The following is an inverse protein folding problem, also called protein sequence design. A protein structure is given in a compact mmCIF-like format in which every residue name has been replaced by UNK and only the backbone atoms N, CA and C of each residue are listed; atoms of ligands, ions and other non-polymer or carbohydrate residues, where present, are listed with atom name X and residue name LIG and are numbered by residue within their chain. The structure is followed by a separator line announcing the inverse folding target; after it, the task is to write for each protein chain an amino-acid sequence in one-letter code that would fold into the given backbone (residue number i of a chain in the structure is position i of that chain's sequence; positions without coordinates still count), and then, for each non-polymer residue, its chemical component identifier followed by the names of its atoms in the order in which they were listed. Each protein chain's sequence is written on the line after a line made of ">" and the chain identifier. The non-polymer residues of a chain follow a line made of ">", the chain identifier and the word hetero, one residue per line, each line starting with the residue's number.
data_IF_215435122175
#
_entry.id   IF_215435122175
#
_cell.length_a   1.000
_cell.length_b   1.000
_cell.length_c   1.000
_cell.angle_alpha   90.00
_cell.angle_beta   90.00
_cell.angle_gamma   90.00
#
_symmetry.space_group_name_H-M   'P 1'
#
loop_
_entity.id
_entity.type
_entity.pdbx_description
1 polymer ?
#
# COMPACT_ATOMS: atom_id res chain seq x y z
N UNK A 1 -20.17 7.85 -7.23
CA UNK A 1 -18.34 7.19 -7.26
C UNK A 1 -18.20 6.74 -8.79
N UNK A 2 -16.83 7.16 -9.24
CA UNK A 2 -16.43 6.82 -10.21
C UNK A 2 -15.43 5.90 -10.42
N UNK A 3 -15.16 4.60 -10.88
CA UNK A 3 -14.54 3.51 -10.62
C UNK A 3 -13.24 3.99 -11.50
N UNK A 4 -11.68 3.78 -10.98
CA UNK A 4 -10.51 3.67 -11.82
C UNK A 4 -10.24 2.03 -12.07
N UNK A 5 -9.90 2.13 -13.06
CA UNK A 5 -8.29 0.80 -13.11
C UNK A 5 -7.38 1.06 -12.71
N UNK A 6 -6.60 2.40 -12.90
CA UNK A 6 -5.27 2.94 -12.57
C UNK A 6 -5.59 4.00 -11.71
N UNK A 7 -4.84 3.75 -10.44
CA UNK A 7 -4.54 5.00 -9.34
C UNK A 7 -4.26 6.49 -9.69
N UNK A 8 -3.56 6.11 -11.25
CA UNK A 8 -2.62 7.40 -11.50
C UNK A 8 -3.28 8.24 -12.17
N UNK A 9 -4.41 7.77 -13.02
CA UNK A 9 -5.75 8.43 -13.43
C UNK A 9 -6.58 8.82 -12.22
N UNK A 10 -7.09 8.41 -11.25
CA UNK A 10 -7.84 8.48 -10.53
C UNK A 10 -7.13 9.85 -9.62
N UNK A 11 -5.73 10.08 -9.26
CA UNK A 11 -5.38 10.85 -8.72
C UNK A 11 -4.93 12.20 -9.51
N UNK A 12 -5.04 12.04 -11.33
CA UNK A 12 -4.98 13.29 -11.64
C UNK A 12 -6.58 13.70 -12.19
N UNK A 13 -7.14 13.15 -12.04
CA UNK A 13 -8.56 13.43 -12.26
C UNK A 13 -9.03 14.42 -10.80
N UNK A 14 -8.43 13.43 -9.69
CA UNK A 14 -8.36 14.71 -8.38
C UNK A 14 -8.12 16.11 -8.27
N UNK A 15 -6.48 15.91 -8.55
CA UNK A 15 -5.68 17.01 -8.84
C UNK A 15 -6.38 17.74 -9.77
N UNK A 16 -6.76 17.58 -11.06
CA UNK A 16 -7.52 18.51 -11.86
C UNK A 16 -9.08 18.92 -11.08
N UNK A 17 -9.27 18.79 -9.96
CA UNK A 17 -10.79 18.86 -9.45
C UNK A 17 -12.04 18.53 -9.81
N UNK A 18 -11.86 17.59 -10.54
CA UNK A 18 -12.78 16.42 -10.84
C UNK A 18 -13.29 15.73 -9.89
N UNK A 19 -12.72 15.59 -8.88
CA UNK A 19 -13.50 15.00 -7.82
C UNK A 19 -12.78 15.69 -6.72
N UNK A 20 -14.08 15.44 -5.64
CA UNK A 20 -14.27 15.72 -4.24
C UNK A 20 -12.84 15.07 -3.18
N UNK A 21 -13.09 13.90 -3.79
CA UNK A 21 -12.23 13.06 -2.81
C UNK A 21 -11.97 12.07 -3.50
N UNK A 22 -10.87 11.29 -2.97
CA UNK A 22 -9.73 10.09 -3.92
C UNK A 22 -9.86 8.60 -2.98
N UNK A 23 -9.96 7.81 -3.48
CA UNK A 23 -8.97 6.40 -2.56
C UNK A 23 -8.45 5.87 -3.05
N UNK A 24 -7.60 5.88 -2.65
CA UNK A 24 -6.05 5.21 -3.06
C UNK A 24 -5.64 4.54 -1.93
N UNK A 25 -3.81 4.00 -2.83
CA UNK A 25 -3.52 3.12 -1.75
C UNK A 25 -2.17 4.39 -1.31
N UNK A 26 -2.13 3.87 0.18
CA UNK A 26 -1.15 4.79 0.96
C UNK A 26 -0.42 4.74 0.53
N UNK A 27 0.50 4.02 -0.12
CA UNK A 27 1.82 4.52 -0.84
C UNK A 27 1.84 5.61 -1.99
N UNK A 28 0.47 5.81 -2.81
CA UNK A 28 0.78 7.08 -3.32
C UNK A 28 0.09 7.90 -2.70
N UNK A 29 -1.12 8.20 -1.40
CA UNK A 29 -1.41 8.60 -0.66
C UNK A 29 -0.19 9.77 0.19
N UNK A 30 0.84 9.09 0.65
CA UNK A 30 1.84 9.48 1.50
C UNK A 30 3.11 10.51 0.80
N UNK A 31 2.80 10.94 -0.19
CA UNK A 31 3.31 11.71 -0.70
C UNK A 31 2.51 13.31 -0.56
N UNK A 32 1.54 13.16 -0.17
CA UNK A 32 0.15 14.44 0.09
C UNK A 32 -0.06 14.67 1.52
N UNK A 33 0.32 13.18 2.27
CA UNK A 33 0.41 13.10 4.04
C UNK A 33 1.69 12.27 4.23
N UNK A 34 3.19 12.84 5.12
CA UNK A 34 3.83 11.63 4.91
C UNK A 34 3.20 11.09 6.60
N UNK A 35 2.31 11.45 7.34
CA UNK A 35 1.95 10.78 8.36
C UNK A 35 1.14 9.78 8.62
N UNK A 36 0.25 10.28 7.87
CA UNK A 36 -0.51 9.01 7.54
C UNK A 36 0.00 7.73 6.24
N UNK A 37 1.26 8.11 5.72
CA UNK A 37 2.21 6.89 5.15
C UNK A 37 3.45 5.91 5.84
N UNK A 38 3.67 6.71 7.36
CA UNK A 38 4.04 5.43 8.38
C UNK A 38 3.61 4.85 8.96
N UNK A 39 2.12 4.50 8.64
CA UNK A 39 1.34 3.21 8.76
C UNK A 39 1.71 2.27 8.06
N UNK A 40 1.91 2.26 6.67
CA UNK A 40 2.74 1.38 5.73
C UNK A 40 4.22 1.00 6.04
N UNK A 41 4.74 1.80 6.35
CA UNK A 41 6.23 1.88 6.33
C UNK A 41 6.71 0.45 6.80
N UNK A 42 7.65 0.04 6.18
CA UNK A 42 8.14 -1.95 6.46
C UNK A 42 8.27 -1.88 8.22
N UNK A 43 7.82 -2.89 8.29
CA UNK A 43 7.56 -3.85 9.40
C UNK A 43 7.97 -2.69 10.80
N UNK A 44 6.91 -1.67 10.50
CA UNK A 44 6.64 -0.05 11.46
C UNK A 44 4.90 -0.91 12.55
N UNK A 45 4.30 -1.53 11.89
CA UNK A 45 2.92 -2.26 12.22
C UNK A 45 2.97 -3.73 11.95
N UNK A 46 3.30 -4.25 13.36
CA UNK A 46 3.79 -5.90 12.77
C UNK A 46 2.37 -6.93 12.69
N UNK A 47 0.97 -6.29 13.28
CA UNK A 47 -0.01 -6.92 13.55
C UNK A 47 -1.07 -6.25 13.20
N UNK A 48 -2.36 -7.01 13.09
CA UNK A 48 -3.76 -6.21 12.59
C UNK A 48 -4.00 -5.68 14.21
N UNK A 49 -3.79 -6.58 15.04
CA UNK A 49 -3.95 -6.29 16.24
C UNK A 49 -3.52 -4.39 16.91
N UNK A 50 -2.21 -4.51 16.54
CA UNK A 50 -1.46 -3.25 16.45
C UNK A 50 -2.01 -1.96 15.83
N UNK A 51 -1.96 -2.41 13.98
CA UNK A 51 -2.84 -1.69 13.34
C UNK A 51 -4.24 -0.78 13.49
N UNK A 52 -4.89 -1.94 14.13
CA UNK A 52 -6.34 -1.42 14.50
C UNK A 52 -6.34 -0.80 15.54
N UNK A 53 -5.25 -0.56 16.84
CA UNK A 53 -4.87 0.36 17.60
C UNK A 53 -4.41 1.89 17.02
N UNK A 54 -3.86 1.53 16.24
CA UNK A 54 -3.02 2.74 15.59
C UNK A 54 -4.19 3.78 14.61
N UNK A 55 -5.11 2.95 13.82
CA UNK A 55 -6.53 3.18 13.14
C UNK A 55 -7.61 3.95 14.18
N UNK A 56 -7.47 3.14 15.20
CA UNK A 56 -8.02 4.08 16.58
C UNK A 56 -7.95 5.28 17.05
N UNK A 57 -6.26 5.25 17.06
CA UNK A 57 -5.84 6.40 17.79
C UNK A 57 -6.01 7.81 16.55
N UNK A 58 -5.54 7.31 15.13
CA UNK A 58 -5.79 8.34 13.68
C UNK A 58 -7.14 8.86 13.90
N UNK A 59 -8.69 7.99 14.36
CA UNK A 59 -9.93 8.40 14.24
C UNK A 59 -10.33 9.33 15.13
N UNK A 60 -9.18 9.58 16.57
CA UNK A 60 -9.84 10.40 17.51
C UNK A 60 -9.16 12.30 16.72
N UNK A 61 -10.25 12.99 17.41
CA UNK A 61 -10.08 14.22 16.90
C UNK A 61 -8.92 15.20 17.55
N UNK A 62 -8.03 14.22 18.49
CA UNK A 62 -6.54 14.77 18.70
C UNK A 62 -5.58 14.65 17.36
N UNK A 63 -5.64 13.66 16.84
CA UNK A 63 -5.21 12.97 15.66
C UNK A 63 -5.58 14.08 14.27
N UNK A 64 -6.03 14.84 14.11
CA UNK A 64 -6.53 15.95 12.94
C UNK A 64 -5.58 16.32 12.50
N UNK A 65 -5.01 17.43 13.51
CA UNK A 65 -3.87 18.14 13.16
C UNK A 65 -2.28 17.10 12.56
N UNK A 66 -2.26 16.25 12.15
CA UNK A 66 -1.55 14.55 11.67
C UNK A 66 -2.16 14.70 10.40
N UNK A 67 -3.67 15.08 9.69
CA UNK A 67 -4.41 14.01 9.22
C UNK A 67 -4.60 15.72 8.51
N UNK A 68 -4.97 16.54 8.62
CA UNK A 68 -5.30 17.86 7.83
C UNK A 68 -3.98 18.81 7.81
N UNK A 69 -3.72 18.53 6.92
CA UNK A 69 -2.58 19.53 5.94
C UNK A 69 -3.30 20.86 5.36
N UNK A 70 -2.27 21.83 5.30
CA UNK A 70 -2.24 23.02 4.24
C UNK A 70 -3.29 22.78 2.69
N UNK A 71 -3.05 22.06 2.37
CA UNK A 71 -3.78 21.66 0.97
C UNK A 71 -4.67 20.37 0.78
N UNK A 72 -4.14 19.23 1.55
CA UNK A 72 -4.77 18.08 1.44
C UNK A 72 -4.79 17.44 2.53
N UNK A 73 -6.48 17.11 2.69
CA UNK A 73 -6.60 16.38 4.31
C UNK A 73 -7.10 15.38 4.03
N UNK A 74 -6.12 14.00 5.12
CA UNK A 74 -6.90 12.58 5.36
C UNK A 74 -8.31 12.45 5.70
N UNK A 75 -8.91 11.91 5.02
CA UNK A 75 -10.73 11.59 5.71
C UNK A 75 -11.09 10.80 6.28
N UNK A 76 -9.93 9.68 5.84
CA UNK A 76 -10.76 7.92 6.40
C UNK A 76 -9.21 7.19 5.93
N UNK A 77 -8.96 6.09 6.69
CA UNK A 77 -8.17 5.10 6.33
C UNK A 77 -8.62 3.91 7.02
N UNK A 78 -8.97 2.50 6.30
CA UNK A 78 -9.18 1.14 6.37
C UNK A 78 -7.81 0.50 5.74
N UNK A 79 -7.99 -0.66 6.30
CA UNK A 79 -6.84 -1.96 6.24
C UNK A 79 -7.38 -2.29 4.88
N UNK A 80 -6.02 -2.63 4.10
CA UNK A 80 -6.71 -3.79 3.21
C UNK A 80 -5.81 -4.95 2.78
N UNK A 81 -5.27 -5.32 4.21
CA UNK A 81 -4.16 -6.37 4.49
C UNK A 81 -3.16 -6.43 4.88
N UNK A 82 -1.98 -7.20 5.11
CA UNK A 82 -0.64 -7.34 5.67
C UNK A 82 0.03 -7.69 3.71
N UNK A 83 0.65 -7.10 3.42
CA UNK A 83 1.39 -6.98 2.25
C UNK A 83 2.63 -8.37 2.67
N UNK A 84 2.64 -9.58 1.55
CA UNK A 84 3.79 -10.65 1.87
C UNK A 84 4.52 -10.60 0.93
N UNK A 85 5.83 -10.89 0.74
CA UNK A 85 6.64 -11.55 -0.34
C UNK A 85 6.04 -13.33 -0.92
N UNK A 86 5.62 -13.32 -2.57
CA UNK A 86 5.72 -14.40 -2.54
C UNK A 86 6.39 -14.98 -3.71
N UNK A 87 7.31 -15.65 -2.99
CA UNK A 87 8.79 -16.14 -4.12
C UNK A 87 8.30 -17.65 -5.09
N UNK A 88 8.98 -17.64 -6.15
CA UNK A 88 9.32 -18.47 -7.00
C UNK A 88 9.55 -19.68 -6.69
N UNK A 89 10.03 -19.76 -5.70
CA UNK A 89 11.67 -21.10 -5.35
C UNK A 89 11.27 -20.67 -3.43
N UNK A 90 10.80 -21.65 -2.88
CA UNK A 90 10.39 -21.55 -1.05
C UNK A 90 11.86 -21.70 -0.62
N UNK A 91 12.55 -22.03 -1.07
CA UNK A 91 13.91 -21.72 -0.56
C UNK A 91 14.82 -20.18 -0.72
N UNK A 92 14.02 -19.18 -1.45
CA UNK A 92 14.34 -17.90 -0.90
C UNK A 92 13.77 -17.29 0.08
N UNK A 93 13.99 -17.20 1.61
CA UNK A 93 13.67 -17.74 2.85
C UNK A 93 14.35 -16.76 3.80
N UNK A 94 15.58 -16.00 3.17
CA UNK A 94 16.54 -15.13 3.79
C UNK A 94 17.01 -13.70 3.16
N UNK A 95 17.18 -13.29 3.63
CA UNK A 95 17.60 -12.25 3.23
C UNK A 95 19.37 -12.37 2.10
N UNK A 96 20.27 -12.62 2.19
CA UNK A 96 20.68 -13.70 1.58
C UNK A 96 20.63 -14.09 0.02
N UNK A 97 19.79 -14.75 0.28
CA UNK A 97 19.31 -15.58 -0.95
C UNK A 97 18.27 -14.74 -1.72
N UNK A 98 17.55 -13.53 -1.64
CA UNK A 98 16.95 -12.67 -2.40
C UNK A 98 18.57 -11.62 -3.37
N UNK A 99 19.42 -11.94 -2.73
CA UNK A 99 20.62 -11.15 -3.42
C UNK A 99 20.72 -12.10 -4.98
N UNK A 100 20.69 -10.68 -5.91
CA UNK A 100 20.38 -11.25 -7.75
C UNK A 100 18.96 -11.24 -7.80
N UNK A 101 18.15 -11.61 -7.44
CA UNK A 101 16.99 -11.91 -7.44
C UNK A 101 15.91 -10.89 -8.10
N UNK A 102 15.37 -11.22 -9.15
CA UNK A 102 14.54 -10.01 -9.62
C UNK A 102 13.03 -10.04 -8.76
N UNK A 103 13.45 -8.43 -8.46
CA UNK A 103 11.81 -8.30 -7.71
C UNK A 103 10.89 -7.22 -8.34
N UNK A 104 9.60 -7.79 -8.36
CA UNK A 104 8.70 -6.77 -8.30
C UNK A 104 8.54 -5.17 -7.83
N UNK A 105 8.79 -4.43 -8.51
CA UNK A 105 8.85 -3.14 -7.40
C UNK A 105 7.72 -1.77 -7.55
N UNK A 106 6.82 -1.54 -7.11
CA UNK A 106 6.13 -0.61 -7.56
C UNK A 106 7.05 1.11 -7.83
N UNK A 107 6.78 1.10 -9.32
CA UNK A 107 7.67 2.79 -9.77
C UNK A 107 8.06 3.68 -8.21
N UNK A 108 6.73 4.51 -7.62
CA UNK A 108 6.46 5.09 -7.13
C UNK A 108 7.11 4.56 -5.66
N UNK A 109 7.38 3.67 -4.77
CA UNK A 109 7.59 3.09 -3.99
C UNK A 109 9.17 3.25 -3.61
N UNK A 110 9.72 4.38 -3.32
CA UNK A 110 11.04 4.20 -3.63
C UNK A 110 11.93 3.97 -2.39
N UNK A 111 11.29 3.93 -0.92
CA UNK A 111 11.63 2.99 0.10
C UNK A 111 12.05 1.19 -0.35
N UNK A 112 10.75 1.14 -1.23
CA UNK A 112 10.73 -0.63 -1.34
C UNK A 112 12.20 -0.64 -2.38
N UNK A 113 12.16 0.66 -3.55
CA UNK A 113 13.50 0.29 -4.22
C UNK A 113 14.85 0.49 -3.59
N UNK A 114 14.71 1.60 -2.64
CA UNK A 114 16.25 1.50 -1.72
C UNK A 114 16.14 -0.62 -0.71
N UNK A 115 15.51 -0.40 -0.65
CA UNK A 115 15.26 -1.94 0.20
C UNK A 115 15.59 -2.90 -0.76
N UNK A 116 15.32 -3.06 -1.48
CA UNK A 116 16.01 -3.83 -3.10
C UNK A 116 17.01 -3.89 -3.63
N UNK A 117 17.94 -2.53 -3.17
CA UNK A 117 19.39 -2.70 -3.83
C UNK A 117 19.94 -2.65 -2.84
N UNK A 118 19.63 -2.61 -1.53
CA UNK A 118 20.27 -2.41 -0.39
C UNK A 118 20.38 -3.83 -0.09
N UNK A 119 19.80 -4.82 -0.34
CA UNK A 119 19.70 -6.41 -0.36
C UNK A 119 20.52 -7.19 -1.56
N UNK A 120 21.34 -5.82 -2.46
CA UNK A 120 21.64 -6.39 -3.91
C UNK A 120 20.72 -7.26 -4.51
N UNK A 121 19.20 -7.41 -4.24
CA UNK A 121 18.08 -7.47 -5.22
C UNK A 121 18.26 -6.92 -6.46
N UNK A 122 17.78 -7.09 -7.99
CA UNK A 122 17.64 -6.42 -8.90
C UNK A 122 16.19 -5.61 -8.95
N UNK A 123 15.89 -4.66 -8.71
CA UNK A 123 14.53 -3.75 -9.23
C UNK A 123 13.89 -4.28 -10.54
N UNK A 124 12.79 -5.03 -10.90
CA UNK A 124 11.79 -5.08 -11.79
C UNK A 124 10.43 -4.16 -11.85
N UNK A 125 10.63 -2.51 -12.12
CA UNK A 125 9.59 -1.73 -12.06
C UNK A 125 8.60 -2.28 -12.62
N UNK A 126 7.64 -1.96 -11.42
CA UNK A 126 6.10 -2.79 -11.85
C UNK A 126 5.56 -1.31 -11.45
N UNK A 127 3.95 -1.84 -11.36
CA UNK A 127 2.36 -1.10 -10.97
C UNK A 127 1.82 -2.12 -10.48
N UNK A 128 0.82 -2.05 -10.02
CA UNK A 128 -0.47 -2.59 -9.62
C UNK A 128 -1.27 -3.32 -10.87
N UNK A 129 -0.89 -2.98 -11.74
CA UNK A 129 -2.18 -3.69 -12.74
C UNK A 129 -1.25 -4.71 -13.78
N UNK A 130 0.17 -5.31 -13.35
CA UNK A 130 1.04 -6.11 -14.18
C UNK A 130 2.47 -6.64 -13.41
N UNK A 131 2.64 -6.23 -11.94
CA UNK A 131 3.25 -7.29 -10.92
C UNK A 131 2.93 -8.57 -11.09
N UNK A 132 1.59 -8.80 -10.76
CA UNK A 132 1.07 -10.52 -10.93
C UNK A 132 1.41 -10.94 -12.13
N UNK A 133 1.39 -10.35 -13.26
CA UNK A 133 1.78 -11.23 -14.71
C UNK A 133 2.76 -11.13 -14.80
N UNK A 134 3.58 -10.58 -14.38
CA UNK A 134 5.34 -10.80 -14.71
C UNK A 134 5.75 -11.48 -13.57
N UNK A 135 5.40 -11.57 -12.39
CA UNK A 135 5.23 -12.98 -11.70
C UNK A 135 4.90 -14.69 -12.12
N UNK A 136 3.51 -14.34 -12.28
CA UNK A 136 2.68 -15.83 -13.56
C UNK A 136 4.06 -16.28 -13.93
N UNK A 137 4.29 -14.98 -14.93
CA UNK A 137 5.42 -15.34 -16.61
C UNK A 137 6.61 -15.75 -16.39
N UNK A 138 7.24 -15.55 -14.93
CA UNK A 138 8.54 -16.02 -14.45
C UNK A 138 9.96 -14.35 -14.78
N UNK A 139 8.72 -13.50 -15.00
CA UNK A 139 9.85 -12.39 -15.88
C UNK A 139 10.56 -11.44 -14.40
N UNK A 140 9.91 -11.91 -13.19
CA UNK A 140 10.70 -11.65 -11.67
C UNK A 140 10.37 -13.08 -10.82
N UNK A 141 11.35 -13.24 -9.98
CA UNK A 141 11.69 -14.34 -9.13
C UNK A 141 10.47 -14.20 -7.83
N UNK A 142 10.20 -12.76 -7.20
CA UNK A 142 9.65 -12.17 -6.15
C UNK A 142 8.65 -11.41 -6.65
N UNK A 143 7.20 -10.91 -5.68
CA UNK A 143 7.06 -10.27 -6.22
C UNK A 143 6.00 -9.58 -4.37
N UNK A 144 5.66 -8.48 -3.94
CA UNK A 144 4.75 -8.33 -2.59
C UNK A 144 3.51 -7.91 -2.94
N UNK A 145 2.70 -8.43 -2.37
CA UNK A 145 1.36 -8.28 -2.09
C UNK A 145 0.48 -8.65 -0.85
N UNK A 146 -0.85 -7.97 -0.71
CA UNK A 146 -1.90 -8.44 0.25
C UNK A 146 -2.36 -9.79 0.22
N UNK A 147 -2.82 -10.55 0.69
CA UNK A 147 -3.28 -11.77 1.07
C UNK A 147 -4.55 -11.94 -0.08
N UNK A 148 -5.24 -11.14 -0.27
CA UNK A 148 -6.30 -11.18 -1.15
C UNK A 148 -5.59 -11.24 -2.40
N UNK A 149 -4.77 -10.37 -2.96
CA UNK A 149 -4.24 -11.05 -4.00
C UNK A 149 -4.08 -11.71 -4.30
N UNK A 150 -3.51 -12.93 -3.76
CA UNK A 150 -3.66 -14.20 -4.47
C UNK A 150 -4.28 -14.51 -5.09
N UNK A 151 -5.43 -14.68 -5.08
CA UNK A 151 -6.53 -15.00 -6.11
C UNK A 151 -6.68 -14.05 -7.15
N UNK A 152 -7.28 -12.89 -6.28
CA UNK A 152 -7.43 -11.70 -7.79
C UNK A 152 -6.30 -11.82 -9.01
N UNK A 153 -4.82 -12.10 -8.51
CA UNK A 153 -4.28 -11.58 -9.48
C UNK A 153 -3.76 -13.03 -10.16
N UNK A 154 -4.02 -14.09 -9.78
CA UNK A 154 -3.63 -15.50 -9.85
C UNK A 154 -2.39 -16.07 -9.62
N UNK A 155 -1.64 -15.34 -8.43
CA UNK A 155 -0.44 -15.47 -8.15
C UNK A 155 0.40 -16.73 -7.83
N UNK A 156 -0.97 -18.03 -7.87
CA UNK A 156 -0.38 -19.26 -7.92
C UNK A 156 0.17 -19.86 -8.64
N UNK A 157 0.38 -19.31 -10.27
CA UNK A 157 0.92 -19.62 -11.20
C UNK A 157 1.86 -19.45 -11.28
N UNK A 158 2.42 -18.30 -10.61
CA UNK A 158 3.65 -18.00 -10.15
C UNK A 158 4.68 -18.34 -9.18
N UNK A 159 4.19 -18.97 -8.27
CA UNK A 159 4.73 -20.18 -7.28
C UNK A 159 4.91 -21.59 -7.76
N UNK A 160 4.14 -22.22 -9.02
CA UNK A 160 4.46 -23.11 -9.55
C UNK A 160 5.05 -24.53 -8.15
N UNK A 161 5.61 -25.04 -8.46
CA UNK A 161 5.59 -26.31 -7.81
C UNK A 161 6.47 -26.12 -6.62
N UNK A 162 7.21 -25.71 -6.60
CA UNK A 162 8.00 -24.94 -5.57
C UNK A 162 8.20 -23.79 -4.89
N UNK A 163 7.05 -22.89 -5.37
CA UNK A 163 7.21 -21.66 -4.67
C UNK A 163 6.44 -21.52 -3.41
N UNK A 164 6.87 -20.51 -2.90
CA UNK A 164 5.94 -19.92 -1.08
C UNK A 164 5.51 -18.73 -1.17
N UNK A 165 5.25 -18.22 0.24
CA UNK A 165 4.57 -17.45 0.68
C UNK A 165 5.28 -17.17 2.40
N UNK A 166 6.17 -15.72 2.48
CA UNK A 166 7.08 -15.68 3.26
C UNK A 166 6.49 -14.96 4.52
N UNK A 167 6.14 -16.00 5.52
CA UNK A 167 4.95 -15.98 6.22
C UNK A 167 5.47 -14.66 7.38
N UNK A 168 5.83 -13.80 6.82
CA UNK A 168 6.52 -12.43 7.53
C UNK A 168 6.08 -11.43 7.10
N UNK A 169 4.57 -11.01 7.58
CA UNK A 169 4.78 -9.79 6.64
C UNK A 169 5.45 -8.65 6.62
N UNK A 170 5.36 -7.89 5.32
CA UNK A 170 6.20 -6.39 5.46
C UNK A 170 6.06 -4.99 5.47
N UNK A 171 5.00 -5.13 5.78
CA UNK A 171 3.95 -3.80 6.08
C UNK A 171 2.12 -4.05 6.61
N UNK A 172 1.66 -3.27 6.93
CA UNK A 172 0.27 -3.82 7.05
C UNK A 172 -0.50 -2.11 5.66
N UNK A 173 -1.30 -2.63 5.24
CA UNK A 173 -1.63 -2.19 3.50
C UNK A 173 -2.78 -0.98 4.02
N UNK A 174 -2.75 0.25 3.48
CA UNK A 174 -4.20 0.65 3.74
C UNK A 174 -4.63 1.27 2.35
N UNK A 175 -6.17 1.84 2.21
CA UNK A 175 -6.60 3.00 1.35
C UNK A 175 -6.49 3.80 2.16
N UNK A 176 -6.40 5.22 1.77
CA UNK A 176 -6.76 6.35 2.40
C UNK A 176 -7.86 7.62 1.69
N UNK A 177 -8.61 7.83 2.17
CA UNK A 177 -9.67 9.22 1.19
C UNK A 177 -8.78 9.97 1.59
N UNK A 178 -8.35 11.22 0.59
CA UNK A 178 -7.69 12.47 0.30
C UNK A 178 -8.57 12.93 -0.26
N UNK A 179 -8.89 14.16 0.18
CA UNK A 179 -9.38 15.52 -0.25
C UNK A 179 -8.49 16.75 -0.03
N UNK A 180 -9.10 17.75 -1.05
CA UNK A 180 -8.53 19.12 -0.63
C UNK A 180 -9.50 19.81 0.78
N UNK A 181 -8.28 20.23 1.59
CA UNK A 181 -8.60 20.65 3.00
C UNK A 181 -9.97 21.61 2.74
N UNK A 182 -9.55 22.66 1.48
CA UNK A 182 -11.32 23.44 2.03
C UNK A 182 -12.18 23.00 1.43
N UNK A 183 -12.30 21.35 0.63
CA UNK A 183 -13.74 20.69 0.26
C UNK A 183 -14.55 20.80 1.23
N UNK A 184 -14.40 20.61 1.88
CA UNK A 184 -15.11 19.90 3.89
C UNK A 184 -14.32 20.71 4.99
N UNK A 185 -15.46 21.28 6.05
CA UNK A 185 -15.06 22.02 7.05
C UNK A 185 -15.03 20.51 7.92
N UNK A 186 -13.96 21.26 9.43
CA UNK A 186 -13.40 20.46 9.74
C UNK A 186 -14.20 19.43 10.54
N UNK A 187 -15.73 19.61 10.67
CA UNK A 187 -16.59 18.57 11.94
C UNK A 187 -16.81 17.65 10.52
N UNK A 188 -17.13 17.70 9.46
CA UNK A 188 -17.15 17.12 8.54
C UNK A 188 -16.40 15.87 8.16
N UNK A 189 -14.91 16.79 7.77
CA UNK A 189 -13.77 15.89 8.05
C UNK A 189 -13.62 14.94 9.26
N UNK A 190 -13.62 15.57 10.36
CA UNK A 190 -13.72 14.25 11.74
C UNK A 190 -14.65 13.32 11.56
N UNK A 191 -15.88 13.70 11.37
CA UNK A 191 -17.15 12.67 11.20
C UNK A 191 -16.64 11.46 10.33
N UNK A 192 -16.27 12.18 9.07
CA UNK A 192 -15.55 10.88 8.45
C UNK A 192 -14.77 10.14 8.44
N UNK A 193 -14.22 10.43 9.01
CA UNK A 193 -12.89 9.70 10.18
C UNK A 193 -12.76 8.57 11.44
N UNK A 194 -13.98 9.11 11.71
CA UNK A 194 -15.15 8.00 12.86
C UNK A 194 -16.13 7.33 12.41
N UNK A 195 -16.61 7.24 11.12
CA UNK A 195 -17.17 6.60 10.32
C UNK A 195 -16.23 5.23 9.78
N UNK A 196 -15.41 5.98 9.24
CA UNK A 196 -14.72 5.00 8.61
C UNK A 196 -14.00 3.66 9.55
N UNK A 197 -13.65 4.44 10.41
CA UNK A 197 -12.92 3.17 11.56
C UNK A 197 -14.20 2.54 12.31
N UNK A 198 -15.30 2.80 12.31
CA UNK A 198 -16.61 1.99 12.83
C UNK A 198 -16.49 1.30 11.73
N UNK A 199 -16.26 1.16 10.33
CA UNK A 199 -16.79 0.30 9.53
C UNK A 199 -15.75 -0.95 9.52
#
# INVERSE_FOLDING_TARGET
>A
VKPYTDESVAMADFLSKKCDVVAAHDLRIRQYNKFSGTVSALGAVPSYKELNTVLKTLSRKKAAKYLDGDKFSIIGIFPIGAGYLFVNNSELDTVEELAGKRIATLNYQKDAIHMVNYIKATVIPSDITNFGGKFNNGSVDICYSPAFAFNAYELYHGLKDNGGIIRYPLAQLTIQLLTNTDTFDAATRQKSREIMFSM
#
